data_IF_515481664515
#
_entry.id   IF_515481664515
#
_cell.length_a   1.000
_cell.length_b   1.000
_cell.length_c   1.000
_cell.angle_alpha   90.00
_cell.angle_beta   90.00
_cell.angle_gamma   90.00
#
_symmetry.space_group_name_H-M   'P 1'
#
loop_
_entity.id
_entity.type
_entity.pdbx_description
1 polymer ?
#
# COMPACT_ATOMS: atom_id res chain seq x y z
N UNK A 1 -0.16 19.24 0.50
CA UNK A 1 0.53 18.50 0.28
C UNK A 1 0.00 16.76 -0.67
N UNK A 2 0.71 16.82 -1.98
CA UNK A 2 0.53 16.00 -2.71
C UNK A 2 1.84 14.72 -2.51
N UNK A 3 1.24 13.24 -1.95
CA UNK A 3 2.34 12.45 -1.70
C UNK A 3 1.73 11.50 -2.60
N UNK A 4 2.96 10.93 -3.49
CA UNK A 4 3.15 9.61 -3.93
C UNK A 4 3.52 8.40 -3.62
N UNK A 5 2.92 7.42 -3.41
CA UNK A 5 3.19 6.10 -2.94
C UNK A 5 2.59 5.05 -3.74
N UNK A 6 3.65 3.64 -3.44
CA UNK A 6 3.31 2.66 -4.79
C UNK A 6 2.03 1.38 -3.81
N UNK A 7 1.47 1.30 -3.84
CA UNK A 7 0.30 0.26 -3.54
C UNK A 7 0.57 -0.77 -4.79
N UNK A 8 0.51 -1.93 -3.67
CA UNK A 8 0.00 -3.68 -4.14
C UNK A 8 -1.35 -3.91 -3.97
N UNK A 9 -1.95 -4.34 -4.86
CA UNK A 9 -3.54 -5.13 -4.40
C UNK A 9 -3.51 -6.20 -4.40
N UNK A 10 -3.77 -7.51 -3.89
CA UNK A 10 -4.18 -8.81 -4.13
C UNK A 10 -5.79 -9.55 -4.02
N UNK A 11 -5.98 -10.17 -4.62
CA UNK A 11 -7.36 -10.69 -4.14
C UNK A 11 -7.01 -11.87 -3.53
N UNK A 12 -7.53 -12.01 -2.02
CA UNK A 12 -7.28 -13.16 -1.05
C UNK A 12 -9.05 -13.33 -0.64
N UNK A 13 -9.40 -14.64 -0.91
CA UNK A 13 -10.52 -15.09 -1.21
C UNK A 13 -11.65 -14.20 -1.91
N UNK A 14 -12.20 -13.38 -0.94
CA UNK A 14 -13.67 -12.80 -1.01
C UNK A 14 -13.00 -11.46 -1.15
N UNK A 15 -11.86 -11.11 -0.47
CA UNK A 15 -11.58 -9.54 -0.37
C UNK A 15 -10.52 -8.91 -1.43
N UNK A 16 -10.24 -8.10 -1.36
CA UNK A 16 -9.17 -7.46 -2.17
C UNK A 16 -8.22 -6.72 -1.06
N UNK A 17 -6.95 -7.51 -0.74
CA UNK A 17 -6.20 -6.67 0.43
C UNK A 17 -5.04 -5.86 -0.41
N UNK A 18 -4.83 -4.43 0.09
CA UNK A 18 -3.72 -3.74 -0.12
C UNK A 18 -2.60 -3.06 0.71
N UNK A 19 -1.97 -3.11 -0.01
CA UNK A 19 -0.50 -2.60 0.87
C UNK A 19 0.12 -1.07 0.27
N UNK A 20 0.31 -0.19 0.68
CA UNK A 20 0.98 0.74 0.75
C UNK A 20 2.91 0.68 0.98
N UNK A 21 3.63 0.40 -0.06
CA UNK A 21 4.89 -0.79 0.39
C UNK A 21 5.96 0.35 0.85
N UNK A 22 5.59 1.76 0.88
CA UNK A 22 6.63 2.93 1.35
C UNK A 22 6.98 2.65 2.94
N UNK A 23 5.29 2.67 3.21
CA UNK A 23 4.64 2.82 4.63
C UNK A 23 4.31 1.61 5.40
N UNK A 24 4.38 0.41 5.02
CA UNK A 24 4.23 -0.85 5.20
C UNK A 24 2.41 -0.97 5.52
N UNK A 25 1.70 0.35 5.52
CA UNK A 25 0.09 0.42 5.88
C UNK A 25 -0.73 -0.49 4.99
N UNK A 26 -1.74 -1.54 5.42
CA UNK A 26 -2.37 -2.38 4.99
C UNK A 26 -3.94 -2.03 4.97
N UNK A 27 -5.06 -2.49 4.28
CA UNK A 27 -6.08 -2.37 4.33
C UNK A 27 -7.12 -3.24 3.53
N UNK A 28 -8.05 -2.97 3.04
CA UNK A 28 -8.94 -3.95 2.35
C UNK A 28 -10.42 -3.78 1.73
N UNK A 29 -11.07 -4.21 0.77
CA UNK A 29 -11.94 -4.25 0.54
C UNK A 29 -12.78 -5.08 -0.64
N UNK A 30 -13.99 -5.11 -0.07
CA UNK A 30 -14.80 -6.11 -1.59
C UNK A 30 -14.35 -6.08 -2.53
N UNK A 31 -14.15 -5.03 -3.23
CA UNK A 31 -13.84 -4.46 -4.94
C UNK A 31 -12.44 -3.92 -4.88
N UNK A 32 -11.75 -4.07 -6.14
CA UNK A 32 -10.64 -2.87 -5.74
C UNK A 32 -10.36 -1.22 -5.60
N UNK A 33 -11.85 -1.13 -6.04
CA UNK A 33 -11.90 0.16 -5.65
C UNK A 33 -11.93 0.63 -4.26
N UNK A 34 -13.05 0.07 -4.02
CA UNK A 34 -12.81 -0.11 -2.34
C UNK A 34 -12.24 -0.12 -1.27
N UNK A 35 -10.60 -1.07 -1.56
CA UNK A 35 -9.65 -1.93 -0.82
C UNK A 35 -8.71 -0.23 -1.31
N UNK A 36 -8.28 0.11 -2.19
CA UNK A 36 -7.67 1.44 -2.58
C UNK A 36 -8.32 2.69 -2.22
N UNK A 37 -9.44 2.86 -1.97
CA UNK A 37 -10.14 4.10 -0.93
C UNK A 37 -9.81 4.07 0.37
N UNK A 38 -9.95 2.64 0.94
CA UNK A 38 -9.84 1.99 2.36
C UNK A 38 -8.11 2.47 2.74
N UNK A 39 -7.60 2.16 1.67
CA UNK A 39 -5.61 2.23 1.53
C UNK A 39 -5.45 3.46 2.06
N UNK A 40 -6.36 4.65 0.79
CA UNK A 40 -6.15 6.00 1.12
C UNK A 40 -5.96 6.74 2.32
N UNK A 41 -7.78 6.21 3.08
CA UNK A 41 -7.77 6.80 4.16
C UNK A 41 -6.58 6.45 5.29
N UNK A 42 -6.26 4.63 5.56
CA UNK A 42 -5.11 4.20 6.11
C UNK A 42 -4.06 4.76 6.37
N UNK A 43 -3.33 5.18 5.08
CA UNK A 43 -2.09 6.20 4.55
C UNK A 43 -2.30 7.49 5.53
N UNK A 44 -3.83 8.23 5.19
CA UNK A 44 -4.02 9.28 5.91
C UNK A 44 -3.72 9.60 7.09
N UNK A 45 -4.11 9.03 7.81
CA UNK A 45 -4.79 8.68 9.94
C UNK A 45 -3.31 8.27 10.06
N UNK A 46 -1.98 7.41 8.89
CA UNK A 46 -0.83 7.02 9.47
C UNK A 46 0.45 8.29 9.14
N UNK A 47 0.43 9.01 8.22
CA UNK A 47 0.79 10.35 8.09
C UNK A 47 0.41 11.51 9.27
N UNK A 48 -0.64 11.65 9.47
CA UNK A 48 -1.22 12.34 11.14
C UNK A 48 -0.42 11.93 11.89
N UNK A 49 -0.43 10.71 12.17
CA UNK A 49 0.03 10.24 13.52
C UNK A 49 1.31 10.14 13.63
N UNK A 50 2.11 10.21 12.35
CA UNK A 50 3.45 10.23 11.87
C UNK A 50 4.08 11.41 11.67
N UNK A 51 4.22 12.82 11.51
CA UNK A 51 4.35 13.88 10.90
C UNK A 51 6.15 13.82 10.37
N UNK A 52 6.90 12.70 10.69
CA UNK A 52 8.06 12.54 10.14
C UNK A 52 8.05 11.64 8.78
N UNK A 53 7.22 10.66 8.89
CA UNK A 53 6.73 9.92 8.00
C UNK A 53 6.26 10.68 6.37
N UNK A 54 6.29 11.92 6.58
CA UNK A 54 6.18 13.21 5.42
C UNK A 54 7.40 13.24 4.85
N UNK A 55 8.67 12.65 5.09
CA UNK A 55 10.15 12.92 4.36
C UNK A 55 10.04 11.56 3.96
N UNK A 56 9.19 10.52 4.12
CA UNK A 56 9.35 8.89 3.20
C UNK A 56 9.24 9.38 2.06
N UNK A 57 8.47 10.22 1.48
CA UNK A 57 8.08 10.43 0.14
C UNK A 57 9.58 10.88 -0.54
N UNK A 58 10.48 10.67 -0.22
CA UNK A 58 11.90 11.09 -0.44
C UNK A 58 12.43 9.62 -0.87
N UNK A 59 12.43 8.69 -0.56
CA UNK A 59 12.71 7.03 -0.62
C UNK A 59 12.35 6.92 -2.09
N UNK A 60 13.42 6.08 -3.13
CA UNK A 60 13.19 5.35 -4.14
C UNK A 60 11.77 4.69 -4.36
N UNK A 61 11.49 4.86 -5.24
CA UNK A 61 10.05 4.32 -5.61
C UNK A 61 10.37 2.84 -5.86
N UNK A 62 9.64 2.09 -4.91
CA UNK A 62 10.31 0.19 -5.02
C UNK A 62 10.04 -0.02 -6.52
N UNK A 63 10.88 -0.34 -6.95
CA UNK A 63 11.03 -1.59 -8.36
C UNK A 63 9.62 -2.50 -7.86
N UNK A 64 8.46 -2.90 -8.10
CA UNK A 64 7.29 -3.69 -8.14
C UNK A 64 7.49 -5.32 -9.28
N UNK A 65 7.93 -6.32 -8.65
CA UNK A 65 8.11 -7.09 -9.68
C UNK A 65 8.15 -8.65 -8.99
N UNK A 66 7.40 -10.02 -10.03
CA UNK A 66 7.09 -11.29 -10.05
C UNK A 66 8.69 -12.02 -9.60
N UNK A 67 8.88 -13.00 -8.79
CA UNK A 67 9.89 -13.90 -8.50
C UNK A 67 8.59 -15.13 -8.53
N UNK A 68 9.05 -15.80 -9.86
CA UNK A 68 8.47 -17.43 -9.87
C UNK A 68 10.31 -18.13 -9.40
N UNK A 69 9.87 -19.34 -8.13
CA UNK A 69 10.71 -20.05 -7.74
C UNK A 69 9.53 -21.25 -7.80
N UNK A 70 10.57 -22.33 -8.28
CA UNK A 70 10.42 -23.87 -8.20
C UNK A 70 11.08 -24.09 -6.72
N UNK A 71 10.22 -25.41 -5.96
CA UNK A 71 10.58 -25.91 -4.71
C UNK A 71 10.11 -27.68 -4.76
N UNK A 72 11.69 -28.57 -4.95
CA UNK A 72 11.13 -29.93 -4.95
C UNK A 72 11.21 -30.28 -3.53
#
# INVERSE_FOLDING_TARGET
>A
MTYRFTAVINKEGKWYVSRCLELGVVSQGETIEKAQENLKEAVGLFLEDRPKAKKVGLMATPLVTTLELEHV
#
